data_IF_686378830304
#
_entry.id   IF_686378830304
#
_cell.length_a   1.000
_cell.length_b   1.000
_cell.length_c   1.000
_cell.angle_alpha   90.00
_cell.angle_beta   90.00
_cell.angle_gamma   90.00
#
_symmetry.space_group_name_H-M   'P 1'
#
loop_
_entity.id
_entity.type
_entity.pdbx_description
1 polymer ?
#
# COMPACT_ATOMS: atom_id res chain seq x y z
N UNK A 1 -10.75 12.78 17.38
CA UNK A 1 -10.53 12.77 16.32
C UNK A 1 -11.98 12.80 15.81
N UNK A 2 -11.73 14.07 14.50
CA UNK A 2 -13.50 13.84 13.89
C UNK A 2 -13.91 12.84 13.03
N UNK A 3 -14.94 12.28 13.21
CA UNK A 3 -15.78 11.31 12.53
C UNK A 3 -16.46 11.84 11.11
N UNK A 4 -16.35 11.49 9.90
CA UNK A 4 -17.15 11.54 8.53
C UNK A 4 -17.96 10.30 8.67
N UNK A 5 -19.24 10.76 8.40
CA UNK A 5 -20.14 9.91 8.37
C UNK A 5 -20.38 9.35 6.88
N UNK A 6 -20.44 8.67 6.47
CA UNK A 6 -20.93 7.60 5.09
C UNK A 6 -22.16 6.63 4.82
N UNK A 7 -22.48 6.48 4.05
CA UNK A 7 -23.75 5.68 3.63
C UNK A 7 -23.08 4.70 2.66
N UNK A 8 -23.29 3.39 3.38
CA UNK A 8 -23.27 2.52 2.29
C UNK A 8 -24.06 1.42 2.05
N UNK A 9 -24.55 0.84 1.01
CA UNK A 9 -25.21 -0.18 0.92
C UNK A 9 -24.67 -1.53 0.93
N UNK A 10 -25.65 -2.44 1.81
CA UNK A 10 -24.99 -4.03 1.65
C UNK A 10 -26.42 -4.61 1.16
N UNK A 11 -25.83 -6.00 1.13
CA UNK A 11 -26.55 -6.84 0.58
C UNK A 11 -27.35 -6.95 2.07
N UNK A 12 -28.46 -7.75 2.29
CA UNK A 12 -28.82 -8.41 3.56
C UNK A 12 -28.43 -9.02 3.96
N UNK A 13 -27.79 -10.38 3.52
CA UNK A 13 -26.27 -11.43 3.79
C UNK A 13 -25.54 -10.61 4.54
N UNK A 14 -24.88 -9.33 3.88
CA UNK A 14 -23.88 -8.68 4.51
C UNK A 14 -24.66 -8.37 5.84
N UNK A 15 -25.58 -7.73 5.72
CA UNK A 15 -26.08 -6.86 6.54
C UNK A 15 -26.60 -7.77 8.06
N UNK A 16 -26.68 -9.18 7.86
CA UNK A 16 -26.61 -9.68 8.90
C UNK A 16 -25.82 -10.29 9.18
N UNK A 17 -24.62 -10.37 9.00
CA UNK A 17 -23.43 -11.01 9.26
C UNK A 17 -22.79 -9.83 10.35
N UNK A 18 -22.61 -8.91 9.62
CA UNK A 18 -22.16 -7.47 10.23
C UNK A 18 -23.16 -7.25 12.03
N UNK A 19 -24.35 -7.43 11.74
CA UNK A 19 -25.21 -8.06 13.04
C UNK A 19 -24.60 -8.70 14.33
N UNK A 20 -24.05 -9.79 13.29
CA UNK A 20 -23.45 -10.94 14.87
C UNK A 20 -22.36 -11.18 14.54
N UNK A 21 -21.70 -10.59 14.18
CA UNK A 21 -20.54 -9.50 14.67
C UNK A 21 -20.59 -9.01 15.72
N UNK A 22 -21.36 -8.01 15.66
CA UNK A 22 -21.35 -6.72 16.79
C UNK A 22 -22.22 -7.29 18.16
N UNK A 23 -23.54 -8.14 18.13
CA UNK A 23 -24.04 -9.52 18.80
C UNK A 23 -23.09 -10.58 19.89
N UNK A 24 -21.93 -10.53 18.87
CA UNK A 24 -20.84 -11.46 19.49
C UNK A 24 -20.11 -10.83 20.78
N UNK A 25 -19.93 -9.30 20.55
CA UNK A 25 -19.13 -9.00 21.80
C UNK A 25 -18.53 -8.49 21.33
N UNK A 26 -17.87 -8.60 20.04
CA UNK A 26 -16.30 -8.29 19.63
C UNK A 26 -16.25 -6.64 19.31
N UNK A 27 -17.36 -6.26 18.87
CA UNK A 27 -17.31 -4.61 18.30
C UNK A 27 -18.77 -4.24 19.23
N UNK A 28 -18.40 -3.18 19.57
CA UNK A 28 -19.62 -2.15 20.82
C UNK A 28 -20.64 -1.33 19.05
N UNK A 29 -20.60 -1.55 18.14
CA UNK A 29 -21.45 -1.03 17.21
C UNK A 29 -21.00 -1.24 15.77
N UNK A 30 -21.53 -1.48 14.92
CA UNK A 30 -21.43 -1.35 13.10
C UNK A 30 -20.46 -0.47 12.37
N UNK A 31 -20.17 0.88 12.92
CA UNK A 31 -18.93 1.63 12.84
C UNK A 31 -17.83 1.35 12.94
N UNK A 32 -17.43 0.54 14.23
CA UNK A 32 -16.57 0.31 15.01
C UNK A 32 -15.84 -1.00 13.85
N UNK A 33 -16.89 -2.05 13.77
CA UNK A 33 -16.21 -3.21 13.17
C UNK A 33 -15.81 -2.90 11.60
N UNK A 34 -16.64 -2.20 11.01
CA UNK A 34 -16.12 -1.83 9.62
C UNK A 34 -15.00 -0.74 9.83
N UNK A 35 -14.39 -0.15 11.31
CA UNK A 35 -13.36 0.57 10.62
C UNK A 35 -12.17 0.18 11.25
N UNK A 36 -12.32 -1.22 11.79
CA UNK A 36 -11.13 -2.08 12.11
C UNK A 36 -11.04 -2.84 10.68
N UNK A 37 -12.28 -3.30 10.18
CA UNK A 37 -11.65 -4.10 9.01
C UNK A 37 -11.16 -3.78 8.09
N UNK A 38 -11.84 -1.71 7.65
CA UNK A 38 -10.50 -0.99 6.98
C UNK A 38 -9.47 -0.69 7.50
N UNK A 39 -9.03 -0.99 8.40
CA UNK A 39 -7.81 -0.96 9.39
C UNK A 39 -6.67 -2.21 8.71
N UNK A 40 -7.34 -3.34 9.15
CA UNK A 40 -6.97 -4.17 8.22
C UNK A 40 -6.59 -4.51 7.04
N UNK A 41 -7.73 -3.96 6.31
CA UNK A 41 -7.57 -4.19 4.80
C UNK A 41 -6.50 -3.24 4.42
N UNK A 42 -6.54 -2.08 4.92
CA UNK A 42 -5.29 -1.28 4.46
C UNK A 42 -3.79 -1.80 4.79
N UNK A 43 -3.94 -2.52 6.01
CA UNK A 43 -2.73 -3.52 6.44
C UNK A 43 -2.21 -4.63 4.91
N UNK A 44 -2.83 -5.09 4.69
CA UNK A 44 -3.31 -5.92 3.94
C UNK A 44 -2.69 -5.57 2.50
N UNK A 45 -3.07 -4.52 1.96
CA UNK A 45 -2.75 -3.96 0.94
C UNK A 45 -0.85 -3.29 0.71
N UNK A 46 -0.84 -2.98 2.24
CA UNK A 46 0.43 -2.51 2.06
C UNK A 46 1.32 -3.86 2.17
N UNK A 47 1.29 -5.04 2.62
CA UNK A 47 2.05 -5.90 2.62
C UNK A 47 2.08 -6.51 1.20
N UNK A 48 1.07 -6.59 0.56
CA UNK A 48 0.69 -7.17 -0.85
C UNK A 48 1.34 -6.55 -1.75
N UNK A 49 1.56 -4.64 -1.52
CA UNK A 49 2.63 -4.10 -2.62
C UNK A 49 4.17 -4.45 -2.33
N UNK A 50 4.57 -4.35 -1.43
CA UNK A 50 5.75 -4.96 -0.47
C UNK A 50 6.14 -5.89 -1.24
N UNK A 51 5.31 -7.21 -1.19
CA UNK A 51 5.73 -8.49 -1.45
C UNK A 51 5.93 -8.18 -3.42
N UNK A 52 4.83 -7.47 -3.97
CA UNK A 52 5.34 -7.24 -5.55
C UNK A 52 6.25 -6.81 -5.62
N UNK A 53 6.78 -6.16 -4.84
CA UNK A 53 8.38 -5.23 -5.16
C UNK A 53 9.44 -5.64 -5.26
N UNK A 54 9.25 -7.06 -3.53
CA UNK A 54 10.35 -8.17 -3.49
C UNK A 54 10.74 -8.96 -4.90
N UNK A 55 9.15 -9.47 -5.50
CA UNK A 55 9.54 -10.30 -6.43
C UNK A 55 9.94 -9.29 -7.79
N UNK A 56 9.72 -8.44 -7.56
CA UNK A 56 10.09 -7.38 -8.92
C UNK A 56 11.52 -7.67 -8.65
N UNK A 57 12.31 -7.24 -7.55
CA UNK A 57 13.34 -7.21 -7.14
C UNK A 57 13.91 -8.61 -7.04
N UNK A 58 13.60 -9.80 -6.67
CA UNK A 58 14.04 -10.55 -7.11
C UNK A 58 14.19 -11.59 -8.91
N UNK A 59 12.93 -10.73 -9.30
CA UNK A 59 13.14 -11.02 -11.01
C UNK A 59 13.82 -9.79 -11.50
N UNK A 60 14.63 -8.97 -11.06
CA UNK A 60 15.53 -7.78 -11.66
C UNK A 60 16.91 -8.42 -12.37
N UNK A 61 17.05 -9.52 -12.00
CA UNK A 61 18.54 -10.36 -12.46
C UNK A 61 19.22 -10.83 -11.92
N UNK A 62 20.74 -11.09 -11.95
CA UNK A 62 21.49 -11.38 -11.07
C UNK A 62 22.04 -10.14 -10.23
N UNK A 63 22.41 -10.49 -8.59
CA UNK A 63 22.33 -9.96 -7.95
C UNK A 63 24.21 -8.89 -8.03
N UNK A 64 24.30 -7.76 -7.98
CA UNK A 64 25.54 -7.54 -7.98
C UNK A 64 25.86 -6.48 -6.99
N UNK A 65 27.49 -6.97 -6.47
CA UNK A 65 27.82 -6.03 -5.20
C UNK A 65 27.87 -4.65 -5.52
N UNK A 66 27.30 -4.22 -4.55
CA UNK A 66 27.02 -2.67 -4.31
C UNK A 66 27.89 -1.90 -3.25
N UNK A 67 28.76 -1.52 -4.06
CA UNK A 67 29.96 -0.69 -3.47
C UNK A 67 29.79 1.30 -3.48
N UNK A 68 30.36 1.58 -2.58
CA UNK A 68 30.28 3.23 -2.97
C UNK A 68 30.50 3.36 -4.12
N UNK A 69 31.49 3.35 -4.72
CA UNK A 69 32.29 3.66 -5.98
C UNK A 69 30.94 3.82 -7.08
N UNK A 70 30.50 2.24 -7.07
CA UNK A 70 29.09 2.02 -7.99
C UNK A 70 28.18 2.91 -7.78
N UNK A 71 27.83 2.80 -6.38
CA UNK A 71 26.68 4.11 -5.94
C UNK A 71 27.17 5.41 -6.04
N UNK A 72 27.75 5.82 -6.42
CA UNK A 72 28.33 7.31 -6.83
C UNK A 72 28.59 7.51 -8.13
N UNK A 73 28.80 6.74 -9.20
CA UNK A 73 29.31 6.92 -10.88
C UNK A 73 27.78 6.33 -11.08
N UNK A 74 26.96 5.46 -10.41
CA UNK A 74 25.44 5.29 -10.90
C UNK A 74 24.54 6.85 -10.56
N UNK A 75 24.91 7.51 -9.57
CA UNK A 75 24.17 8.76 -9.14
C UNK A 75 24.48 9.82 -10.68
N UNK A 76 25.75 9.82 -10.51
CA UNK A 76 26.43 10.77 -11.35
C UNK A 76 25.68 10.88 -12.69
N UNK A 77 25.33 9.31 -13.45
CA UNK A 77 25.19 8.81 -14.59
C UNK A 77 23.35 9.56 -14.52
N UNK A 78 23.03 9.05 -13.45
CA UNK A 78 21.48 9.46 -13.80
C UNK A 78 21.67 11.27 -13.38
N UNK A 79 22.20 12.16 -12.63
CA UNK A 79 21.66 13.39 -12.73
C UNK A 79 22.64 13.96 -14.16
N UNK A 80 23.32 13.21 -14.83
CA UNK A 80 23.94 13.76 -16.43
C UNK A 80 22.55 13.27 -17.30
N UNK A 81 21.68 12.22 -17.01
CA UNK A 81 20.53 11.90 -17.78
C UNK A 81 19.35 12.71 -17.30
N UNK A 82 19.24 12.89 -15.91
CA UNK A 82 18.25 14.53 -15.90
C UNK A 82 18.16 15.45 -16.22
N UNK A 83 19.72 15.91 -16.20
CA UNK A 83 20.25 17.29 -17.05
C UNK A 83 20.00 17.23 -18.44
N UNK A 84 19.94 16.02 -19.06
CA UNK A 84 19.74 15.89 -20.58
C UNK A 84 18.12 16.05 -21.01
N UNK A 85 18.36 15.37 -20.52
CA UNK A 85 16.04 15.52 -20.50
C UNK A 85 15.44 16.41 -20.39
N UNK A 86 16.11 17.37 -19.24
CA UNK A 86 15.57 18.87 -19.14
C UNK A 86 15.75 20.10 -20.00
N UNK A 87 16.77 19.65 -21.15
CA UNK A 87 17.58 20.30 -22.04
C UNK A 87 17.13 19.94 -23.59
N UNK A 88 16.69 19.15 -23.73
CA UNK A 88 15.49 18.30 -25.29
C UNK A 88 13.80 19.06 -24.54
N UNK A 89 13.55 19.47 -23.77
CA UNK A 89 12.32 20.24 -23.70
C UNK A 89 12.10 21.82 -23.72
N UNK A 90 13.28 22.24 -24.72
CA UNK A 90 13.26 24.00 -24.74
C UNK A 90 13.51 23.81 -26.07
#
# INVERSE_FOLDING_TARGET
>A
MATKTMNIALTDELTAFVEEEVKSGNYGNTSEFFRDLLRERKKQRVQEKLEELLLEGLHSGEPISVTPEYVKEKLERLVAKAKQAGKTKK
#
